data_IF_704105110740
#
_entry.id   IF_704105110740
#
_cell.length_a   1.000
_cell.length_b   1.000
_cell.length_c   1.000
_cell.angle_alpha   90.00
_cell.angle_beta   90.00
_cell.angle_gamma   90.00
#
_symmetry.space_group_name_H-M   'P 1'
#
loop_
_entity.id
_entity.type
_entity.pdbx_description
1 polymer ?
#
# COMPACT_ATOMS: atom_id res chain seq x y z
N UNK A 1 1.27 -8.15 12.41
CA UNK A 1 2.76 -8.28 11.84
C UNK A 1 3.88 -7.35 11.84
N UNK A 2 5.38 -7.26 12.69
CA UNK A 2 6.17 -6.70 12.47
C UNK A 2 7.40 -6.83 11.43
N UNK A 3 7.78 -6.34 10.76
CA UNK A 3 8.38 -6.52 10.02
C UNK A 3 9.93 -5.46 10.53
N UNK A 4 11.27 -5.43 9.92
CA UNK A 4 12.05 -4.53 9.93
C UNK A 4 11.94 -3.49 8.42
N UNK A 5 11.88 -2.32 8.68
CA UNK A 5 12.02 -1.21 7.85
C UNK A 5 13.37 -1.30 6.99
N UNK A 6 13.50 -0.32 5.70
CA UNK A 6 14.81 -0.31 5.24
C UNK A 6 16.05 0.32 6.28
N UNK A 7 15.35 0.95 7.18
CA UNK A 7 16.13 1.69 7.62
C UNK A 7 16.40 0.92 9.34
N UNK A 8 16.18 -0.44 9.53
CA UNK A 8 16.08 -1.55 10.58
C UNK A 8 15.56 -0.71 11.76
N UNK A 9 14.31 -0.40 11.28
CA UNK A 9 13.73 -0.28 12.43
C UNK A 9 12.10 -0.80 12.34
N UNK A 10 11.68 -0.67 13.32
CA UNK A 10 10.52 -1.98 13.49
C UNK A 10 9.16 -1.25 13.13
N UNK A 11 9.04 -1.51 11.87
CA UNK A 11 7.82 -1.78 11.16
C UNK A 11 6.33 -2.54 11.35
N UNK A 12 5.81 -1.76 11.86
CA UNK A 12 4.33 -2.90 11.77
C UNK A 12 3.10 -3.32 10.04
N UNK A 13 2.99 -4.09 10.08
CA UNK A 13 2.59 -4.74 8.70
C UNK A 13 0.84 -5.20 9.36
N UNK A 14 -0.55 -4.57 9.12
CA UNK A 14 -1.39 -4.78 8.63
C UNK A 14 -2.33 -5.49 7.92
N UNK A 15 -2.81 -6.70 7.83
CA UNK A 15 -3.28 -7.54 6.73
C UNK A 15 -4.54 -7.83 6.69
N UNK A 16 -5.34 -7.00 5.62
CA UNK A 16 -6.83 -7.20 5.75
C UNK A 16 -7.23 -7.72 4.32
N UNK A 17 -7.98 -8.42 3.87
CA UNK A 17 -8.78 -8.85 2.70
C UNK A 17 -9.11 -7.59 2.09
N UNK A 18 -9.58 -6.65 2.74
CA UNK A 18 -10.53 -5.20 2.41
C UNK A 18 -10.01 -4.49 2.31
N UNK A 19 -9.81 -3.10 1.82
CA UNK A 19 -9.15 -1.66 2.43
C UNK A 19 -10.02 -0.83 3.17
N UNK A 20 -9.35 -0.47 3.88
CA UNK A 20 -9.72 0.21 5.35
C UNK A 20 -9.11 1.51 5.11
N UNK A 21 -10.02 2.47 5.09
CA UNK A 21 -9.40 4.03 5.23
C UNK A 21 -8.89 4.36 6.62
N UNK A 22 -8.79 3.40 7.54
CA UNK A 22 -8.11 3.71 8.82
C UNK A 22 -8.14 2.52 9.81
N UNK A 23 -6.86 2.18 10.11
CA UNK A 23 -5.81 0.71 10.53
C UNK A 23 -5.38 1.01 11.64
N UNK A 24 -5.38 0.07 12.37
CA UNK A 24 -4.66 0.02 13.63
C UNK A 24 -2.92 0.68 13.67
N UNK A 25 -2.45 1.80 14.13
CA UNK A 25 -1.21 2.59 14.29
C UNK A 25 -1.08 3.36 12.78
N UNK A 26 -1.84 3.65 11.91
CA UNK A 26 -1.83 4.20 10.55
C UNK A 26 -0.71 5.40 10.62
N UNK A 27 -0.86 6.32 11.43
CA UNK A 27 -0.49 7.46 11.49
C UNK A 27 0.86 6.83 12.17
N UNK A 28 1.58 5.88 12.49
CA UNK A 28 2.63 5.53 13.65
C UNK A 28 3.91 4.60 12.43
N UNK A 29 3.58 5.26 11.24
CA UNK A 29 4.60 4.60 9.79
C UNK A 29 4.27 2.74 9.21
N UNK A 30 2.88 2.41 10.13
CA UNK A 30 2.50 0.85 10.07
C UNK A 30 1.65 0.93 8.89
N UNK A 31 2.42 -0.02 7.91
CA UNK A 31 1.64 -0.04 6.39
C UNK A 31 0.27 -1.17 6.13
N UNK A 32 -0.54 -1.06 5.92
CA UNK A 32 -1.50 -1.77 5.35
C UNK A 32 -1.92 -2.23 4.04
N UNK A 33 -1.52 -3.48 4.39
CA UNK A 33 -1.67 -4.28 2.77
C UNK A 33 -2.68 -5.31 2.85
N UNK A 34 -3.49 -4.89 1.36
CA UNK A 34 -5.05 -5.62 1.56
C UNK A 34 -5.51 -6.01 -0.16
N UNK A 35 -6.60 -6.87 -0.04
CA UNK A 35 -6.74 -7.55 -1.62
C UNK A 35 -8.74 -6.60 -1.96
N UNK A 36 -9.39 -7.35 -2.86
CA UNK A 36 -10.43 -7.31 -3.12
C UNK A 36 -10.15 -6.23 -4.26
N UNK A 37 -9.81 -5.37 -4.32
CA UNK A 37 -9.92 -4.25 -5.15
C UNK A 37 -9.86 -4.32 -6.40
N UNK A 38 -8.76 -5.77 -6.80
CA UNK A 38 -8.40 -5.83 -7.89
C UNK A 38 -7.64 -4.71 -8.78
N UNK A 39 -6.97 -4.18 -7.90
CA UNK A 39 -6.44 -2.70 -8.09
C UNK A 39 -7.36 -1.45 -8.92
N UNK A 40 -8.48 -1.40 -8.65
CA UNK A 40 -9.82 -0.82 -8.69
C UNK A 40 -9.79 0.42 -8.00
N UNK A 41 -9.21 0.59 -6.48
CA UNK A 41 -8.54 1.36 -5.88
C UNK A 41 -7.43 2.16 -6.11
N UNK A 42 -7.47 3.38 -5.86
CA UNK A 42 -6.06 3.62 -5.92
C UNK A 42 -5.53 3.19 -4.88
N UNK A 43 -4.02 2.95 -4.71
CA UNK A 43 -2.93 3.30 -3.05
C UNK A 43 -2.70 4.27 -2.78
N UNK A 44 -2.04 4.18 -1.51
CA UNK A 44 -1.33 5.24 -0.77
C UNK A 44 -0.08 5.43 -0.26
N UNK A 45 0.61 5.79 -0.21
CA UNK A 45 1.88 5.50 0.13
C UNK A 45 2.22 4.76 1.39
N UNK A 46 1.19 4.44 2.34
CA UNK A 46 1.42 3.54 3.27
C UNK A 46 0.28 2.44 2.87
N UNK A 47 -0.70 2.40 2.13
CA UNK A 47 -1.22 1.48 1.81
C UNK A 47 -1.58 1.03 0.46
N UNK A 48 -1.62 -0.39 0.06
CA UNK A 48 -1.77 -0.88 -1.33
C UNK A 48 -2.84 -2.27 -1.68
N UNK A 49 -3.26 -2.08 -2.44
CA UNK A 49 -3.87 -3.46 -3.25
C UNK A 49 -2.66 -4.74 -3.37
N UNK A 50 -2.70 -5.60 -2.73
CA UNK A 50 -1.56 -7.34 -3.02
C UNK A 50 -2.42 -8.15 -3.17
N UNK A 51 -3.69 -7.89 -3.80
CA UNK A 51 -4.37 -9.18 -4.93
C UNK A 51 -3.30 -9.56 -5.94
N UNK A 52 -2.91 -11.08 -6.51
CA UNK A 52 -2.22 -11.28 -7.33
C UNK A 52 -2.29 -10.73 -8.53
N UNK A 53 -3.10 -10.56 -9.23
CA UNK A 53 -3.84 -9.76 -10.71
C UNK A 53 -3.17 -8.52 -10.81
N UNK A 54 -3.04 -7.36 -9.48
CA UNK A 54 -2.52 -6.44 -9.35
C UNK A 54 -0.74 -6.41 -9.70
N UNK A 55 0.22 -7.81 -9.23
CA UNK A 55 1.45 -7.92 -9.47
C UNK A 55 1.31 -9.19 -10.57
N UNK A 56 0.84 -9.13 -11.41
CA UNK A 56 0.76 -9.98 -12.45
C UNK A 56 0.94 -11.60 -12.66
N UNK A 57 -0.10 -12.02 -11.48
CA UNK A 57 -0.42 -13.18 -11.09
C UNK A 57 0.35 -14.11 -10.47
N UNK A 58 1.62 -13.21 -9.94
CA UNK A 58 2.44 -14.05 -8.75
C UNK A 58 2.26 -13.16 -7.18
N UNK A 59 3.03 -14.37 -6.23
CA UNK A 59 3.67 -13.61 -5.11
C UNK A 59 4.41 -12.54 -5.32
N UNK A 60 4.23 -11.36 -4.36
CA UNK A 60 5.33 -10.56 -4.14
C UNK A 60 6.02 -10.38 -2.71
N UNK A 61 7.10 -10.03 -3.04
CA UNK A 61 7.92 -9.59 -1.62
C UNK A 61 7.68 -7.97 -1.23
N UNK A 62 7.99 -7.85 0.01
CA UNK A 62 7.74 -6.69 0.81
C UNK A 62 8.54 -5.84 -0.15
N UNK A 63 9.67 -5.81 -0.59
CA UNK A 63 10.54 -5.05 -1.25
C UNK A 63 9.64 -4.52 -2.66
N UNK A 64 8.78 -5.50 -3.47
CA UNK A 64 8.06 -4.92 -4.29
C UNK A 64 6.96 -3.97 -3.93
N UNK A 65 6.36 -4.55 -2.58
CA UNK A 65 5.43 -3.97 -2.51
C UNK A 65 6.03 -2.24 -1.67
N UNK A 66 7.60 -2.00 -1.11
CA UNK A 66 7.60 -0.67 -0.86
C UNK A 66 7.57 0.19 -1.69
N UNK A 67 8.37 -0.45 -3.28
CA UNK A 67 8.37 0.08 -4.37
C UNK A 67 6.81 0.35 -4.90
N UNK A 68 5.98 -0.33 -4.53
CA UNK A 68 4.71 0.07 -4.95
C UNK A 68 4.19 1.17 -4.27
N UNK A 69 4.45 1.38 -2.86
CA UNK A 69 4.14 2.66 -1.98
C UNK A 69 4.35 3.75 -2.79
N UNK A 70 6.14 3.70 -3.07
CA UNK A 70 6.88 4.94 -3.38
C UNK A 70 5.99 5.47 -5.02
N UNK A 71 5.54 4.28 -5.61
CA UNK A 71 4.89 4.86 -7.02
C UNK A 71 3.66 5.75 -6.57
N UNK A 72 2.87 5.18 -5.72
CA UNK A 72 1.22 5.46 -5.61
C UNK A 72 1.21 7.08 -4.92
N UNK A 73 2.71 7.45 -3.77
CA UNK A 73 2.68 8.92 -3.41
C UNK A 73 2.81 9.52 -4.35
N UNK A 74 3.08 9.04 -5.96
CA UNK A 74 3.21 10.04 -7.24
C UNK A 74 1.85 10.36 -7.92
N UNK A 75 0.53 9.35 -7.82
CA UNK A 75 -0.53 9.70 -8.35
C UNK A 75 -1.25 10.81 -7.28
N UNK A 76 -1.11 10.86 -5.87
CA UNK A 76 -1.78 11.86 -4.96
C UNK A 76 -1.06 12.88 -4.69
N UNK A 77 0.29 12.91 -5.69
CA UNK A 77 0.67 14.65 -5.92
C UNK A 77 0.19 15.52 -7.07
N UNK A 78 -0.19 15.25 -7.83
CA UNK A 78 -0.85 15.62 -9.32
C UNK A 78 -2.10 16.23 -8.78
N UNK A 79 -2.31 17.73 -8.49
CA UNK A 79 -3.69 18.15 -8.19
C UNK A 79 -4.57 17.85 -9.59
N UNK A 80 -5.67 16.82 -9.50
CA UNK A 80 -6.52 16.95 -9.71
C UNK A 80 -6.93 18.63 -11.48
N UNK A 81 -6.84 18.47 -12.82
CA UNK A 81 -6.75 19.19 -13.75
C UNK A 81 -8.23 19.71 -13.43
N UNK A 82 -8.44 20.23 -12.92
CA UNK A 82 -10.44 20.24 -13.24
C UNK A 82 -10.68 20.79 -14.82
N UNK A 83 -10.51 19.36 -15.35
CA UNK A 83 -10.94 19.65 -17.00
C UNK A 83 -12.22 20.42 -17.25
N UNK A 84 -12.65 21.71 -17.44
CA UNK A 84 -13.83 22.58 -17.71
C UNK A 84 -14.49 22.14 -18.90
#
# INVERSE_FOLDING_TARGET
MVVQDPDCAPQGLWLSHYAHRVWPRMHYGDLHLYGHSHGSLPGTDASTDVGVDCFGFRPVTLDDVRVRLAENVQFSAEPHQLDR
#
